data_IF_452427054161
#
_entry.id   IF_452427054161
#
_cell.length_a   1.000
_cell.length_b   1.000
_cell.length_c   1.000
_cell.angle_alpha   90.00
_cell.angle_beta   90.00
_cell.angle_gamma   90.00
#
_symmetry.space_group_name_H-M   'P 1'
#
loop_
_entity.id
_entity.type
_entity.pdbx_description
1 polymer ?
#
# COMPACT_ATOMS: atom_id res chain seq x y z
N UNK A 1 -15.68 13.89 -10.48
CA UNK A 1 -16.51 13.39 -11.07
C UNK A 1 -17.90 13.23 -10.06
N UNK A 2 -18.96 13.95 -10.69
CA UNK A 2 -20.35 14.10 -9.62
C UNK A 2 -21.30 13.22 -10.21
N UNK A 3 -22.07 12.66 -9.55
CA UNK A 3 -23.58 11.76 -9.35
C UNK A 3 -24.51 12.35 -8.58
N UNK A 4 -25.76 12.12 -9.13
CA UNK A 4 -27.16 11.62 -8.23
C UNK A 4 -27.50 10.91 -7.57
N UNK A 5 -27.82 11.07 -6.26
CA UNK A 5 -27.91 10.62 -5.14
C UNK A 5 -29.80 10.69 -4.97
N UNK A 6 -30.63 10.13 -5.34
CA UNK A 6 -31.82 10.38 -4.96
C UNK A 6 -32.23 12.22 -4.92
N UNK A 7 -31.80 12.42 -5.90
CA UNK A 7 -32.17 13.85 -6.06
C UNK A 7 -31.40 14.85 -5.87
N UNK A 8 -29.95 14.86 -5.06
CA UNK A 8 -28.88 15.56 -4.24
C UNK A 8 -27.47 15.49 -5.22
N UNK A 9 -27.18 16.37 -5.50
CA UNK A 9 -25.56 16.20 -6.54
C UNK A 9 -24.49 15.83 -5.24
N UNK A 10 -23.92 14.51 -5.49
CA UNK A 10 -23.17 13.84 -4.97
C UNK A 10 -21.81 13.91 -5.99
N UNK A 11 -20.54 14.68 -5.24
CA UNK A 11 -19.20 14.72 -5.75
C UNK A 11 -18.44 13.24 -4.96
N UNK A 12 -17.89 12.47 -6.15
CA UNK A 12 -17.78 10.97 -5.73
C UNK A 12 -16.61 11.26 -5.79
N UNK A 13 -15.51 12.18 -6.93
CA UNK A 13 -14.22 12.34 -6.94
C UNK A 13 -13.82 13.35 -7.42
N UNK A 14 -12.89 14.17 -6.83
CA UNK A 14 -12.16 15.60 -7.22
C UNK A 14 -10.75 14.65 -7.61
N UNK A 15 -10.30 15.53 -8.39
CA UNK A 15 -8.62 15.33 -9.25
C UNK A 15 -8.27 17.16 -9.34
N UNK A 16 -7.66 17.46 -8.11
CA UNK A 16 -7.17 18.75 -8.51
C UNK A 16 -6.23 19.13 -9.43
N UNK A 17 -5.60 19.28 -10.81
CA UNK A 17 -5.05 19.27 -11.16
C UNK A 17 -3.75 20.83 -11.11
N UNK A 18 -4.19 21.88 -10.04
CA UNK A 18 -3.35 22.53 -9.60
C UNK A 18 -2.47 21.95 -8.46
N UNK A 19 -2.66 21.33 -8.12
CA UNK A 19 -2.04 20.41 -6.39
C UNK A 19 -1.62 19.23 -7.72
N UNK A 20 -1.04 19.35 -9.29
CA UNK A 20 -0.32 18.03 -9.31
C UNK A 20 -0.88 16.66 -9.80
N UNK A 21 -2.52 17.24 -9.66
CA UNK A 21 -3.52 15.86 -10.46
C UNK A 21 -3.56 15.24 -8.64
N UNK A 22 -3.71 15.54 -7.60
CA UNK A 22 -3.88 14.98 -6.54
C UNK A 22 -5.53 14.42 -7.09
N UNK A 23 -6.00 13.34 -6.28
CA UNK A 23 -7.18 12.93 -6.32
C UNK A 23 -8.01 12.56 -5.22
N UNK A 24 -8.85 13.04 -4.33
CA UNK A 24 -9.70 12.70 -3.48
C UNK A 24 -11.09 12.31 -3.45
N UNK A 25 -11.31 11.38 -2.87
CA UNK A 25 -12.51 10.17 -2.93
C UNK A 25 -13.04 10.67 -2.12
N UNK A 26 -14.74 10.57 -2.00
CA UNK A 26 -15.30 11.00 -0.92
C UNK A 26 -15.78 10.60 0.30
N UNK A 27 -15.58 9.29 -0.36
CA UNK A 27 -15.84 8.16 0.89
C UNK A 27 -14.43 6.91 0.21
N UNK A 28 -14.80 5.74 0.70
CA UNK A 28 -14.27 4.92 0.62
C UNK A 28 -13.82 4.61 -0.55
N UNK A 29 -12.35 3.63 -0.90
CA UNK A 29 -11.73 3.09 -1.85
C UNK A 29 -11.71 2.02 -1.73
N UNK A 30 -12.47 0.70 -2.64
CA UNK A 30 -12.08 -0.37 -2.45
C UNK A 30 -11.62 -1.13 -3.50
N UNK A 31 -10.57 -1.80 -3.42
CA UNK A 31 -10.11 -2.96 -4.54
C UNK A 31 -11.14 -4.29 -4.41
N UNK A 32 -11.05 -4.92 -5.58
CA UNK A 32 -11.48 -5.93 -5.75
C UNK A 32 -10.66 -7.37 -5.54
N UNK A 33 -10.75 -8.14 -4.38
CA UNK A 33 -9.87 -8.92 -3.35
C UNK A 33 -10.37 -10.38 -3.44
N UNK A 34 -11.60 -10.88 -4.63
CA UNK A 34 -12.49 -11.68 -4.19
C UNK A 34 -11.65 -12.63 -4.68
N UNK A 35 -11.57 -13.71 -4.03
CA UNK A 35 -10.46 -15.17 -3.99
C UNK A 35 -11.04 -16.12 -5.89
N UNK A 36 -12.41 -15.86 -6.19
CA UNK A 36 -12.44 -15.90 -7.50
C UNK A 36 -11.52 -15.62 -8.79
N UNK A 37 -10.82 -14.01 -8.15
CA UNK A 37 -10.04 -13.22 -9.24
C UNK A 37 -8.54 -13.46 -9.30
N UNK A 38 -7.94 -14.19 -8.41
CA UNK A 38 -6.95 -14.88 -8.20
C UNK A 38 -6.31 -16.11 -8.14
N UNK A 39 -5.15 -16.58 -8.66
CA UNK A 39 -4.56 -18.13 -8.43
C UNK A 39 -3.34 -18.20 -7.65
N UNK A 40 -2.34 -19.28 -7.69
CA UNK A 40 -1.80 -19.48 -7.08
C UNK A 40 -1.87 -18.66 -5.69
N UNK A 41 -2.06 -18.53 -4.96
CA UNK A 41 -2.66 -18.37 -3.75
C UNK A 41 -1.45 -19.17 -2.64
N UNK A 42 -0.68 -18.25 -2.10
CA UNK A 42 -0.11 -19.13 -0.88
C UNK A 42 0.03 -17.75 -0.09
N UNK A 43 0.79 -18.31 1.36
CA UNK A 43 0.81 -17.41 2.68
C UNK A 43 2.19 -16.82 2.30
N UNK A 44 2.73 -15.46 2.70
CA UNK A 44 4.35 -15.01 2.22
C UNK A 44 5.16 -15.16 3.38
N UNK A 45 5.67 -16.28 2.81
CA UNK A 45 6.88 -16.74 3.86
C UNK A 45 8.23 -15.64 4.27
N UNK A 46 8.77 -15.56 5.45
CA UNK A 46 9.78 -14.73 5.41
C UNK A 46 9.67 -13.26 5.17
N UNK A 47 8.31 -13.03 5.85
CA UNK A 47 8.10 -11.48 5.81
C UNK A 47 8.77 -10.52 6.86
N UNK A 48 9.15 -10.79 7.93
CA UNK A 48 9.76 -9.88 9.22
C UNK A 48 10.55 -9.46 8.38
N UNK A 49 11.95 -10.47 7.71
CA UNK A 49 12.81 -10.21 7.30
C UNK A 49 12.55 -8.99 5.82
N UNK A 50 11.89 -9.94 5.19
CA UNK A 50 10.98 -8.63 3.90
C UNK A 50 10.97 -7.09 5.08
N UNK A 51 10.27 -6.83 5.84
CA UNK A 51 10.11 -5.91 5.82
C UNK A 51 11.57 -4.81 6.79
N UNK A 52 12.40 -5.91 7.63
CA UNK A 52 13.11 -5.68 8.19
C UNK A 52 14.49 -4.95 6.86
N UNK A 53 14.09 -5.26 5.68
CA UNK A 53 15.01 -4.70 4.47
C UNK A 53 14.21 -3.45 3.26
N UNK A 54 12.93 -3.12 4.14
CA UNK A 54 12.04 -1.96 3.90
C UNK A 54 12.50 -0.41 4.60
N UNK A 55 11.94 0.56 4.05
CA UNK A 55 12.22 1.87 4.88
C UNK A 55 11.34 2.54 4.99
N UNK A 56 10.38 3.19 5.63
CA UNK A 56 9.68 3.79 5.68
C UNK A 56 10.47 5.25 5.77
N UNK A 57 10.23 6.73 4.62
CA UNK A 57 10.54 7.82 4.37
C UNK A 57 9.96 8.51 5.15
N UNK A 58 10.33 10.22 5.42
CA UNK A 58 9.63 11.29 4.91
C UNK A 58 9.93 12.02 3.51
N UNK A 59 9.86 12.76 2.83
CA UNK A 59 9.51 13.27 1.52
C UNK A 59 8.88 14.70 1.55
N UNK A 60 9.72 15.01 0.45
CA UNK A 60 8.81 16.37 -0.07
C UNK A 60 8.56 15.58 -1.58
N UNK A 61 7.47 15.96 -2.15
CA UNK A 61 6.94 15.84 -3.17
C UNK A 61 6.05 16.70 -3.94
N UNK A 62 6.57 17.47 -5.07
CA UNK A 62 5.43 18.83 -5.33
C UNK A 62 6.00 19.92 -4.50
N UNK A 63 6.52 20.26 -3.49
CA UNK A 63 6.62 21.05 -3.11
C UNK A 63 5.62 20.87 -1.26
N UNK A 64 5.31 19.98 -1.52
CA UNK A 64 4.23 19.16 -0.17
C UNK A 64 5.19 18.03 0.60
N UNK A 65 5.20 17.81 1.46
CA UNK A 65 5.78 17.08 3.15
C UNK A 65 4.88 15.92 2.71
N UNK A 66 5.06 14.74 2.49
CA UNK A 66 4.71 13.65 2.96
C UNK A 66 5.63 12.41 3.71
N UNK A 67 4.69 11.16 3.38
CA UNK A 67 5.48 10.06 4.46
C UNK A 67 5.06 8.70 3.42
N UNK A 68 5.94 8.04 2.81
CA UNK A 68 5.64 6.41 2.69
C UNK A 68 7.02 5.71 2.39
N UNK A 69 7.02 5.28 1.15
CA UNK A 69 8.39 4.21 0.56
C UNK A 69 8.95 5.16 -0.71
N UNK A 70 10.09 4.38 -1.10
CA UNK A 70 10.77 4.55 -2.25
C UNK A 70 10.42 3.81 -3.11
N UNK A 71 10.12 3.88 -4.52
CA UNK A 71 9.78 2.53 -5.62
C UNK A 71 10.96 1.67 -5.18
N UNK A 72 12.35 2.47 -5.99
CA UNK A 72 13.24 1.39 -6.35
C UNK A 72 13.82 1.07 -5.06
N UNK A 73 13.54 1.39 -3.37
CA UNK A 73 13.87 0.81 -2.86
C UNK A 73 13.09 -1.07 -2.72
N UNK A 74 11.71 -0.42 -2.54
CA UNK A 74 10.77 -1.61 -2.53
C UNK A 74 11.17 -2.63 -3.21
N UNK A 75 11.35 -2.26 -4.78
CA UNK A 75 11.61 -3.57 -5.74
C UNK A 75 12.92 -3.92 -5.68
N UNK A 76 13.51 -3.95 -4.71
CA UNK A 76 14.66 -4.83 -4.23
C UNK A 76 14.17 -6.01 -3.07
N UNK A 77 12.97 -5.79 -2.60
CA UNK A 77 12.36 -6.23 -1.76
C UNK A 77 10.92 -6.97 -1.98
N UNK A 78 9.85 -6.70 -2.35
CA UNK A 78 8.99 -6.82 -2.95
C UNK A 78 8.69 -6.18 -4.32
N UNK A 79 9.00 -6.42 -5.69
CA UNK A 79 8.47 -6.09 -6.68
C UNK A 79 7.43 -6.25 -6.95
N UNK A 80 6.56 -6.89 -6.91
CA UNK A 80 5.00 -7.07 -7.50
C UNK A 80 4.39 -6.04 -6.62
N UNK A 81 4.81 -5.11 -5.83
CA UNK A 81 3.86 -3.76 -5.08
C UNK A 81 4.40 -2.42 -6.47
N UNK A 82 5.08 -2.24 -7.01
CA UNK A 82 5.92 -1.69 -7.73
C UNK A 82 5.45 -2.15 -9.04
N UNK A 83 4.85 -0.38 -10.17
CA UNK A 83 4.53 -0.65 -10.72
C UNK A 83 5.52 0.16 -11.73
N UNK A 84 5.48 0.70 -13.35
CA UNK A 84 6.44 0.83 -13.71
C UNK A 84 5.35 1.61 -15.40
N UNK A 85 5.43 3.26 -15.06
CA UNK A 85 5.04 3.66 -16.56
C UNK A 85 5.84 4.24 -17.24
N UNK A 86 5.33 5.15 -18.02
CA UNK A 86 6.53 5.89 -19.23
C UNK A 86 7.38 6.86 -18.56
N UNK A 87 7.70 7.07 -17.13
CA UNK A 87 8.31 8.41 -17.14
C UNK A 87 9.04 7.74 -15.45
N UNK A 88 7.77 7.15 -14.56
CA UNK A 88 7.92 6.89 -13.16
C UNK A 88 7.46 5.82 -12.78
N UNK A 89 8.21 5.12 -11.67
CA UNK A 89 7.92 3.90 -10.56
C UNK A 89 6.85 4.47 -9.81
N UNK A 90 5.96 3.68 -9.69
CA UNK A 90 4.68 3.78 -8.58
C UNK A 90 4.59 2.26 -7.80
N UNK A 91 3.77 2.54 -6.54
CA UNK A 91 3.78 1.86 -5.62
C UNK A 91 2.21 1.25 -5.39
N UNK A 92 1.68 0.41 -5.40
CA UNK A 92 0.79 -0.27 -4.81
C UNK A 92 0.76 -0.05 -3.17
N UNK A 93 0.59 0.75 -2.64
CA UNK A 93 0.70 0.61 -1.42
C UNK A 93 -0.24 -0.27 -0.75
N UNK A 94 -1.61 -0.54 -1.31
CA UNK A 94 -2.41 -1.19 -0.66
C UNK A 94 -1.84 -2.84 -0.66
N UNK A 95 -1.59 -3.00 -1.99
CA UNK A 95 -0.65 -4.08 -1.69
C UNK A 95 0.78 -4.84 -0.61
N UNK A 96 0.87 -3.49 -0.25
CA UNK A 96 1.97 -4.22 1.23
C UNK A 96 1.27 -4.53 2.38
N UNK A 97 0.04 -4.34 2.56
CA UNK A 97 -0.62 -5.16 3.76
C UNK A 97 -0.64 -6.80 3.87
N UNK A 98 -0.51 -7.29 2.97
CA UNK A 98 -0.36 -8.36 3.17
C UNK A 98 1.13 -9.26 3.78
N UNK A 99 2.12 -8.73 3.52
CA UNK A 99 3.12 -8.42 4.01
C UNK A 99 3.21 -7.99 5.22
N UNK A 100 2.98 -7.24 6.01
CA UNK A 100 3.29 -6.19 7.07
C UNK A 100 2.33 -7.12 8.06
N UNK A 101 0.94 -8.21 7.48
CA UNK A 101 -0.12 -8.91 8.36
C UNK A 101 1.11 -9.96 9.23
N UNK A 102 1.75 -10.89 7.59
CA UNK A 102 2.59 -12.01 8.08
C UNK A 102 3.95 -11.52 9.13
N UNK A 103 4.41 -10.06 8.21
CA UNK A 103 5.50 -9.84 9.52
C UNK A 103 4.85 -9.93 11.06
N UNK A 104 4.00 -9.09 11.25
CA UNK A 104 3.57 -8.80 12.63
C UNK A 104 3.49 -10.34 13.07
N UNK A 105 2.86 -11.23 12.66
CA UNK A 105 2.48 -12.74 12.57
C UNK A 105 4.22 -13.26 13.06
N UNK A 106 4.91 -12.99 12.44
CA UNK A 106 6.19 -13.89 12.25
C UNK A 106 6.88 -13.20 13.81
N UNK A 107 6.57 -12.02 14.25
CA UNK A 107 6.88 -11.05 15.26
C UNK A 107 6.49 -11.55 16.57
N UNK A 108 5.27 -11.81 16.65
CA UNK A 108 4.61 -12.16 17.61
C UNK A 108 5.24 -13.81 17.96
N UNK A 109 5.49 -14.68 16.85
CA UNK A 109 5.94 -15.63 17.53
C UNK A 109 7.03 -15.72 17.89
N UNK A 110 8.31 -14.63 17.49
CA UNK A 110 9.23 -14.56 18.09
C UNK A 110 9.26 -14.11 19.74
N UNK A 111 8.26 -13.02 20.05
CA UNK A 111 8.12 -12.91 21.34
C UNK A 111 7.66 -13.73 22.00
N UNK A 112 6.87 -14.49 21.25
CA UNK A 112 5.95 -15.80 22.48
C UNK A 112 7.24 -16.78 22.72
N UNK A 113 8.29 -17.10 21.72
CA UNK A 113 9.15 -17.94 22.01
C UNK A 113 10.17 -17.54 23.17
N UNK A 114 10.43 -16.14 22.65
CA UNK A 114 11.11 -15.76 24.09
C UNK A 114 10.67 -15.66 25.43
N UNK A 115 9.95 -15.29 25.39
CA UNK A 115 8.50 -15.41 26.79
C UNK A 115 8.95 -16.78 27.61
N UNK A 116 8.89 -17.47 26.57
CA UNK A 116 8.59 -19.65 27.18
C UNK A 116 10.30 -19.58 27.37
N UNK A 117 11.02 -18.86 26.67
CA UNK A 117 12.58 -19.15 26.96
C UNK A 117 13.08 -18.57 27.83
N UNK A 118 12.54 -17.70 29.17
CA UNK A 118 12.59 -16.66 30.18
C UNK A 118 12.38 -17.32 31.65
#
# INVERSE_FOLDING_TARGET
>A
IKGNDGGSSVTALTIDMSAAGAATFNSTVTENSDERLKSNIHTIDNALNMVGDMRGVYFTKDGVAGTGVIAQEMEKVLPEVVKENDEFKSVAYGQVVGVLIEAIKELKKEVETLKEAS
#
